data_IF_292574789755
#
_entry.id   IF_292574789755
#
_cell.length_a   1.000
_cell.length_b   1.000
_cell.length_c   1.000
_cell.angle_alpha   90.00
_cell.angle_beta   90.00
_cell.angle_gamma   90.00
#
_symmetry.space_group_name_H-M   'P 1'
#
loop_
_entity.id
_entity.type
_entity.pdbx_description
1 polymer ?
#
# COMPACT_ATOMS: atom_id res chain seq x y z
N UNK A 1 -23.68 -29.11 -10.24
CA UNK A 1 -22.72 -28.81 -9.24
C UNK A 1 -22.90 -27.86 -8.44
N UNK A 2 -23.35 -27.47 -7.63
CA UNK A 2 -23.93 -26.36 -6.38
C UNK A 2 -22.57 -25.41 -6.51
N UNK A 3 -22.62 -24.23 -6.57
CA UNK A 3 -20.95 -23.78 -6.13
C UNK A 3 -20.61 -23.67 -5.25
N UNK A 4 -19.29 -24.12 -4.84
CA UNK A 4 -18.40 -23.78 -3.26
C UNK A 4 -19.15 -22.35 -3.00
N UNK A 5 -20.00 -22.15 -1.43
CA UNK A 5 -19.57 -21.26 -0.52
C UNK A 5 -19.00 -21.18 0.04
N UNK A 6 -17.80 -20.27 0.43
CA UNK A 6 -16.72 -19.74 1.51
C UNK A 6 -17.40 -19.39 2.91
N UNK A 7 -16.72 -19.68 3.61
CA UNK A 7 -17.09 -18.93 4.59
C UNK A 7 -16.49 -17.95 4.97
N UNK A 8 -15.58 -17.35 4.72
CA UNK A 8 -14.73 -16.18 4.16
C UNK A 8 -14.20 -16.09 3.42
N UNK A 9 -14.19 -14.85 2.46
CA UNK A 9 -13.73 -14.83 0.88
C UNK A 9 -12.91 -13.58 1.52
N UNK A 10 -11.43 -13.35 1.00
CA UNK A 10 -10.38 -12.24 1.26
C UNK A 10 -10.26 -11.59 0.13
N UNK A 11 -10.40 -10.56 -0.04
CA UNK A 11 -9.70 -9.74 -1.54
C UNK A 11 -9.17 -8.74 -1.09
N UNK A 12 -7.81 -9.13 -1.61
CA UNK A 12 -5.99 -8.50 -1.62
C UNK A 12 -5.56 -9.42 -0.70
N UNK A 13 -4.30 -9.88 -1.34
CA UNK A 13 -3.04 -10.83 -0.58
C UNK A 13 -2.23 -9.85 0.18
N UNK A 14 -2.69 -8.64 0.54
CA UNK A 14 -1.53 -8.01 1.20
C UNK A 14 -1.62 -8.21 2.89
N UNK A 15 -0.92 -7.29 3.46
CA UNK A 15 -0.38 -7.89 4.98
C UNK A 15 -1.79 -8.31 5.71
N UNK A 16 -2.99 -6.72 5.70
CA UNK A 16 -4.37 -7.05 6.12
C UNK A 16 -4.96 -8.60 5.68
N UNK A 17 -4.97 -8.82 4.71
CA UNK A 17 -5.62 -9.98 4.06
C UNK A 17 -5.10 -11.25 4.34
N UNK A 18 -3.49 -11.37 4.27
CA UNK A 18 -2.44 -12.29 5.50
C UNK A 18 -3.08 -13.00 6.53
N UNK A 19 -3.08 -11.77 7.05
CA UNK A 19 -3.46 -11.61 8.55
C UNK A 19 -4.68 -12.44 8.92
N UNK A 20 -6.11 -12.05 7.91
CA UNK A 20 -7.27 -12.31 7.95
C UNK A 20 -6.92 -13.88 8.00
N UNK A 21 -6.39 -14.22 6.86
CA UNK A 21 -6.79 -15.68 6.48
C UNK A 21 -6.04 -16.43 7.23
N UNK A 22 -4.82 -16.15 7.50
CA UNK A 22 -4.11 -17.13 8.83
C UNK A 22 -4.88 -17.08 10.06
N UNK A 23 -5.03 -15.83 10.37
CA UNK A 23 -5.56 -15.86 11.57
C UNK A 23 -7.23 -16.43 11.50
N UNK A 24 -8.06 -16.77 10.74
CA UNK A 24 -8.90 -17.38 10.27
C UNK A 24 -8.93 -19.07 10.35
N UNK A 25 -7.65 -19.23 9.90
CA UNK A 25 -7.63 -21.15 9.68
C UNK A 25 -6.98 -21.02 11.16
N UNK A 26 -6.46 -20.54 11.66
CA UNK A 26 -5.84 -20.78 13.10
C UNK A 26 -6.72 -20.65 14.32
N UNK A 27 -8.14 -19.61 14.15
CA UNK A 27 -9.05 -19.90 14.72
C UNK A 27 -9.97 -21.16 14.30
N UNK A 28 -9.75 -22.13 13.54
CA UNK A 28 -10.30 -23.07 12.89
C UNK A 28 -11.63 -22.79 11.90
N UNK A 29 -11.67 -21.47 11.14
CA UNK A 29 -12.54 -21.69 9.95
C UNK A 29 -11.79 -22.01 8.60
N UNK A 30 -11.90 -22.91 8.35
CA UNK A 30 -11.38 -23.90 7.08
C UNK A 30 -11.63 -24.05 5.97
N UNK A 31 -13.10 -22.93 5.95
CA UNK A 31 -12.89 -23.14 4.47
C UNK A 31 -13.12 -21.13 4.02
N UNK A 32 -11.58 -20.98 3.79
CA UNK A 32 -11.48 -19.41 3.50
C UNK A 32 -10.57 -19.47 1.96
N UNK A 33 -10.94 -18.68 1.23
CA UNK A 33 -10.22 -18.32 -0.19
C UNK A 33 -9.39 -16.82 -0.07
N UNK A 34 -8.24 -16.30 -0.60
CA UNK A 34 -8.33 -14.94 -0.57
C UNK A 34 -7.93 -15.39 -2.42
N UNK A 35 -8.56 -13.82 -3.01
CA UNK A 35 -8.38 -13.29 -4.34
C UNK A 35 -7.25 -12.21 -4.18
N UNK A 36 -6.21 -12.86 -4.81
CA UNK A 36 -5.47 -11.19 -5.06
C UNK A 36 -5.40 -11.26 -7.06
N UNK A 37 -4.89 -9.87 -7.34
CA UNK A 37 -5.63 -9.89 -8.53
C UNK A 37 -4.00 -10.00 -9.44
N UNK A 38 -2.70 -10.27 -8.47
CA UNK A 38 -1.34 -9.63 -8.77
C UNK A 38 -0.98 -11.06 -9.19
N UNK A 39 -0.10 -11.77 -9.73
CA UNK A 39 0.75 -13.00 -9.63
C UNK A 39 1.43 -13.76 -8.07
N UNK A 40 1.71 -12.97 -7.43
CA UNK A 40 1.97 -13.07 -6.04
C UNK A 40 0.83 -11.86 -4.93
N UNK A 41 1.27 -12.77 -3.79
CA UNK A 41 0.69 -12.11 -2.86
C UNK A 41 1.72 -10.80 -2.57
N UNK A 42 1.28 -9.80 -1.71
CA UNK A 42 2.04 -8.85 -1.62
C UNK A 42 2.63 -7.79 -1.88
N UNK A 43 1.85 -7.97 -3.56
CA UNK A 43 2.08 -7.19 -4.84
C UNK A 43 2.58 -5.73 -4.35
N UNK A 44 2.40 -4.80 -3.89
CA UNK A 44 2.56 -3.46 -3.32
C UNK A 44 4.12 -3.50 -2.20
N UNK A 45 4.53 -4.41 -1.37
CA UNK A 45 5.48 -4.62 -1.07
C UNK A 45 6.83 -5.39 -2.06
N UNK A 46 6.22 -6.35 -2.73
CA UNK A 46 7.50 -6.77 -3.87
C UNK A 46 7.70 -6.05 -4.98
N UNK A 47 6.61 -4.69 -5.38
CA UNK A 47 6.88 -3.97 -6.18
C UNK A 47 7.65 -2.82 -5.68
N UNK A 48 7.39 -1.86 -4.79
CA UNK A 48 7.70 -0.48 -4.21
C UNK A 48 8.59 -0.78 -3.19
N UNK A 49 8.98 -1.88 -2.44
CA UNK A 49 9.93 -1.68 -1.50
C UNK A 49 11.28 -1.74 -2.49
N UNK A 50 12.10 -1.47 -2.23
CA UNK A 50 13.51 -2.08 -2.54
C UNK A 50 14.06 -3.17 -2.03
N UNK A 51 15.09 -3.72 -2.14
CA UNK A 51 15.99 -4.67 -1.91
C UNK A 51 16.36 -4.46 -0.68
N UNK A 52 16.59 -5.10 0.22
CA UNK A 52 17.36 -4.54 1.88
C UNK A 52 16.67 -3.55 2.50
N UNK A 53 15.13 -2.98 2.02
CA UNK A 53 14.49 -2.28 2.59
C UNK A 53 14.10 -2.70 4.16
N UNK A 54 14.44 -1.97 5.00
CA UNK A 54 14.18 -2.20 6.65
C UNK A 54 12.44 -1.91 6.48
N UNK A 55 11.81 -3.13 7.59
CA UNK A 55 10.63 -3.06 7.82
C UNK A 55 10.39 -3.37 9.53
N UNK A 56 9.77 -2.09 9.74
CA UNK A 56 10.00 -2.31 11.32
C UNK A 56 8.73 -2.57 11.53
N UNK A 57 8.40 -3.29 12.91
CA UNK A 57 7.15 -3.86 13.62
C UNK A 57 6.35 -2.45 14.01
N UNK A 58 8.02 -2.04 14.89
CA UNK A 58 6.76 -0.30 15.64
C UNK A 58 7.60 0.59 15.55
N UNK A 59 6.97 1.40 15.27
CA UNK A 59 7.57 3.13 15.07
C UNK A 59 6.68 3.99 15.71
N UNK A 60 7.45 5.60 15.99
CA UNK A 60 6.80 6.38 17.32
C UNK A 60 5.30 6.91 16.18
N UNK A 61 4.63 6.85 17.07
CA UNK A 61 2.77 6.70 16.82
C UNK A 61 2.40 5.43 16.16
N UNK A 62 3.15 4.75 16.17
CA UNK A 62 2.59 3.19 15.96
C UNK A 62 2.99 2.09 15.97
N UNK A 63 2.32 2.27 17.50
CA UNK A 63 2.83 0.49 18.46
C UNK A 63 1.92 -0.48 18.00
N UNK A 64 2.14 -1.19 17.80
CA UNK A 64 0.69 -2.69 17.40
C UNK A 64 1.30 -3.57 18.08
N UNK A 65 0.39 -3.51 19.20
CA UNK A 65 0.53 -4.98 20.24
C UNK A 65 -0.26 -5.95 19.43
N UNK A 66 0.51 -6.91 18.44
CA UNK A 66 0.24 -8.11 17.97
C UNK A 66 -0.11 -9.32 18.68
N UNK A 67 -1.65 -9.47 18.60
CA UNK A 67 -2.24 -10.60 19.35
C UNK A 67 -2.78 -12.01 18.56
N UNK A 68 -2.45 -12.13 17.63
CA UNK A 68 -2.83 -13.04 16.73
C UNK A 68 -1.16 -14.11 17.09
N UNK A 69 -1.34 -14.81 15.95
CA UNK A 69 -0.24 -15.78 15.59
C UNK A 69 1.07 -15.77 15.09
N UNK A 70 0.55 -14.62 14.10
CA UNK A 70 1.89 -14.69 13.56
C UNK A 70 2.68 -13.50 13.91
N UNK A 71 3.63 -14.35 13.99
CA UNK A 71 5.22 -14.01 14.84
C UNK A 71 6.07 -13.46 13.62
N UNK A 72 5.27 -11.66 13.37
CA UNK A 72 6.07 -10.73 13.15
C UNK A 72 7.12 -10.02 13.43
N UNK A 73 8.01 -9.38 12.63
CA UNK A 73 9.25 -8.74 14.01
C UNK A 73 9.59 -8.29 12.57
N UNK A 74 10.59 -7.09 13.57
CA UNK A 74 11.63 -5.93 12.95
C UNK A 74 12.46 -7.13 11.92
N UNK A 75 12.75 -6.64 10.49
CA UNK A 75 13.47 -7.08 9.41
C UNK A 75 13.74 -6.04 7.98
N UNK A 76 13.63 -6.47 7.07
CA UNK A 76 13.42 -6.05 5.92
C UNK A 76 12.57 -6.89 4.94
N UNK A 77 12.34 -6.33 3.69
CA UNK A 77 11.60 -6.85 2.33
C UNK A 77 11.91 -8.57 2.40
N UNK A 78 12.86 -9.19 2.26
CA UNK A 78 13.02 -10.28 1.90
C UNK A 78 12.46 -11.40 3.32
N UNK A 79 13.26 -10.82 4.47
CA UNK A 79 12.71 -11.55 5.67
C UNK A 79 10.95 -11.38 5.85
N UNK A 80 10.33 -10.08 5.65
CA UNK A 80 8.98 -10.04 5.63
C UNK A 80 8.26 -11.14 4.70
N UNK A 81 8.78 -11.07 3.28
CA UNK A 81 8.25 -11.76 2.48
C UNK A 81 8.35 -12.85 2.69
N UNK A 82 9.60 -13.78 2.94
CA UNK A 82 9.74 -15.13 3.46
C UNK A 82 8.75 -15.96 4.43
N UNK A 83 8.28 -15.14 5.74
CA UNK A 83 7.21 -15.37 6.20
C UNK A 83 5.96 -15.19 5.72
N UNK A 84 5.92 -13.91 4.86
CA UNK A 84 4.16 -14.46 4.38
C UNK A 84 4.35 -15.63 3.00
N UNK A 85 5.57 -16.08 2.46
CA UNK A 85 5.12 -16.91 1.53
C UNK A 85 4.83 -18.28 2.18
N UNK A 86 5.83 -18.15 3.71
CA UNK A 86 5.34 -19.83 4.52
C UNK A 86 4.13 -19.57 5.12
N UNK A 87 3.98 -18.44 5.72
CA UNK A 87 2.51 -18.61 6.44
C UNK A 87 1.06 -18.67 5.02
N UNK A 88 1.39 -18.70 3.83
CA UNK A 88 0.69 -18.59 2.64
C UNK A 88 0.70 -20.01 1.98
N UNK A 89 1.45 -20.87 2.46
CA UNK A 89 1.85 -21.82 2.12
C UNK A 89 0.51 -23.13 1.51
N UNK A 90 -0.48 -23.03 2.65
CA UNK A 90 -1.00 -23.86 2.99
C UNK A 90 -2.71 -23.30 2.32
N UNK A 91 -2.63 -22.01 2.18
CA UNK A 91 -3.74 -21.20 2.01
C UNK A 91 -4.37 -21.44 0.56
N UNK A 92 -5.67 -21.31 0.52
CA UNK A 92 -6.50 -21.19 -1.01
C UNK A 92 -6.04 -19.89 -1.45
N UNK A 93 -5.68 -19.47 -2.25
CA UNK A 93 -5.08 -18.77 -3.25
C UNK A 93 -5.48 -18.29 -5.04
N UNK A 94 -6.58 -17.53 -5.01
CA UNK A 94 -6.62 -17.46 -6.56
C UNK A 94 -5.90 -16.08 -6.49
N UNK A 95 -4.88 -16.29 -8.03
CA UNK A 95 -3.93 -15.28 -8.21
C UNK A 95 -4.69 -15.07 -9.40
N UNK A 96 -4.20 -13.94 -9.96
CA UNK A 96 -4.87 -12.94 -11.00
C UNK A 96 -6.45 -13.32 -10.58
N UNK A 97 -7.13 -13.00 -10.34
CA UNK A 97 -7.89 -12.75 -9.89
C UNK A 97 -8.71 -11.44 -9.46
N UNK A 98 -8.93 -10.69 -10.07
CA UNK A 98 -9.34 -9.03 -9.84
C UNK A 98 -10.67 -9.18 -9.48
N UNK A 99 -11.25 -8.88 -8.70
CA UNK A 99 -12.47 -8.88 -7.87
C UNK A 99 -13.13 -7.26 -8.46
N UNK A 100 -13.95 -7.52 -8.92
CA UNK A 100 -14.95 -5.94 -9.42
C UNK A 100 -15.63 -5.67 -8.55
N UNK A 101 -16.58 -6.00 -8.28
CA UNK A 101 -17.97 -5.83 -7.03
C UNK A 101 -18.08 -7.61 -6.53
N UNK A 102 -18.80 -6.81 -4.83
CA UNK A 102 -19.55 -7.76 -4.35
C UNK A 102 -20.99 -7.33 -4.33
N UNK A 103 -21.94 -8.29 -3.65
CA UNK A 103 -23.13 -8.39 -3.88
C UNK A 103 -24.11 -8.78 -3.16
N UNK A 104 -24.66 -8.63 -1.97
CA UNK A 104 -25.17 -9.19 -0.59
C UNK A 104 -26.63 -9.91 -1.58
N UNK A 105 -26.49 -11.11 -1.39
CA UNK A 105 -28.07 -11.79 -1.84
C UNK A 105 -28.41 -12.63 -1.10
N UNK A 106 -29.70 -12.53 0.06
CA UNK A 106 -29.80 -12.86 1.17
C UNK A 106 -28.86 -12.83 2.20
N UNK A 107 -28.25 -14.23 2.87
CA UNK A 107 -27.13 -14.41 3.80
C UNK A 107 -25.89 -14.64 3.39
N UNK A 108 -25.69 -14.72 1.66
CA UNK A 108 -24.47 -14.93 1.38
C UNK A 108 -24.02 -13.64 0.42
N UNK A 109 -23.09 -13.30 -0.29
CA UNK A 109 -22.31 -12.62 -0.95
C UNK A 109 -22.11 -12.86 -2.06
N UNK A 110 -22.24 -12.90 -3.50
CA UNK A 110 -21.97 -12.91 -4.70
C UNK A 110 -21.00 -11.65 -5.08
N UNK A 111 -19.78 -12.35 -5.31
CA UNK A 111 -18.44 -11.86 -5.59
C UNK A 111 -18.01 -12.00 -7.18
N UNK A 112 -17.57 -10.69 -8.32
CA UNK A 112 -17.65 -11.18 -9.15
C UNK A 112 -16.04 -10.31 -9.86
N UNK A 113 -15.48 -10.97 -10.46
CA UNK A 113 -14.36 -10.87 -11.28
C UNK A 113 -13.92 -10.57 -12.73
N UNK A 114 -13.22 -9.58 -12.40
CA UNK A 114 -13.50 -8.17 -14.09
C UNK A 114 -13.10 -9.81 -14.96
N UNK A 115 -12.54 -10.84 -15.12
CA UNK A 115 -12.76 -11.95 -16.02
C UNK A 115 -13.92 -12.81 -15.96
N UNK A 116 -14.94 -12.45 -15.51
CA UNK A 116 -16.28 -13.05 -15.78
C UNK A 116 -16.56 -14.27 -14.68
N UNK A 117 -15.84 -14.59 -13.47
CA UNK A 117 -15.86 -15.33 -12.81
C UNK A 117 -16.84 -15.23 -11.69
N UNK A 118 -17.23 -16.15 -10.62
CA UNK A 118 -18.30 -15.73 -9.91
C UNK A 118 -17.63 -16.80 -8.59
N UNK A 119 -18.08 -15.84 -7.36
CA UNK A 119 -18.00 -16.69 -6.51
C UNK A 119 -18.91 -16.15 -4.96
N UNK A 120 -18.80 -17.24 -4.66
CA UNK A 120 -19.91 -16.74 -3.05
C UNK A 120 -19.47 -17.33 -1.50
N UNK A 121 -19.91 -16.17 -1.44
CA UNK A 121 -19.47 -16.49 0.93
C UNK A 121 -20.04 -15.78 1.61
N UNK A 122 -20.13 -16.10 3.03
CA UNK A 122 -20.60 -15.69 3.86
C UNK A 122 -20.09 -14.44 4.05
N UNK A 123 -18.97 -14.57 4.49
CA UNK A 123 -18.37 -13.03 4.94
C UNK A 123 -17.45 -12.54 3.81
N UNK A 124 -16.95 -10.87 3.85
CA UNK A 124 -16.01 -10.77 3.13
C UNK A 124 -15.44 -9.78 3.66
N UNK A 125 -13.65 -9.79 3.69
CA UNK A 125 -12.92 -9.15 4.33
C UNK A 125 -12.12 -8.07 3.03
N UNK A 126 -12.38 -6.85 2.94
CA UNK A 126 -11.71 -6.32 1.63
C UNK A 126 -10.54 -5.53 2.15
N UNK A 127 -9.23 -6.17 2.01
CA UNK A 127 -7.84 -5.69 2.27
C UNK A 127 -6.76 -5.28 1.14
N UNK A 128 -7.34 -4.97 0.17
CA UNK A 128 -6.76 -4.36 -1.21
C UNK A 128 -6.05 -2.91 -0.72
N UNK A 129 -5.54 -2.76 0.75
CA UNK A 129 -4.98 -1.08 0.58
C UNK A 129 -5.32 -0.31 -0.16
N UNK A 130 -4.61 0.77 0.44
CA UNK A 130 -5.00 2.68 -0.41
C UNK A 130 -4.15 2.91 -1.76
N UNK A 131 -3.21 1.90 -1.85
CA UNK A 131 -2.01 1.78 -2.85
C UNK A 131 -2.38 1.22 -4.42
N UNK A 132 -3.29 1.51 -4.85
CA UNK A 132 -3.94 0.95 -5.56
C UNK A 132 -3.44 1.34 -7.30
N UNK A 133 -3.35 2.55 -6.92
CA UNK A 133 -2.04 3.75 -7.90
C UNK A 133 -1.49 4.40 -7.28
N UNK A 134 -0.05 5.04 -7.71
CA UNK A 134 0.05 5.82 -6.96
C UNK A 134 -0.12 7.66 -7.33
N UNK A 135 -0.60 8.00 -6.58
CA UNK A 135 -0.76 9.78 -6.74
C UNK A 135 -0.03 9.97 -8.08
N UNK A 136 -0.61 10.99 -8.68
CA UNK A 136 0.11 11.07 -10.45
C UNK A 136 -0.17 13.03 -9.84
N UNK A 137 1.07 13.56 -10.45
CA UNK A 137 1.01 15.22 -10.27
C UNK A 137 -0.42 15.35 -10.60
N UNK A 138 -0.99 16.88 -10.36
CA UNK A 138 -2.41 17.56 -10.94
C UNK A 138 -2.19 18.41 -12.58
N UNK A 139 -0.54 18.38 -12.97
CA UNK A 139 -0.26 18.85 -13.84
C UNK A 139 0.14 17.53 -15.05
N UNK A 140 0.52 17.73 -16.17
CA UNK A 140 0.51 16.47 -17.34
C UNK A 140 2.00 16.53 -17.22
N UNK A 141 1.92 14.98 -17.87
CA UNK A 141 3.34 14.51 -17.72
C UNK A 141 3.71 13.92 -19.23
N UNK A 142 5.06 15.27 -19.78
CA UNK A 142 4.56 14.99 -21.38
C UNK A 142 5.20 13.54 -21.80
N UNK A 143 4.04 12.80 -22.89
CA UNK A 143 4.34 11.50 -23.50
C UNK A 143 6.19 11.37 -23.92
N UNK A 144 6.83 12.48 -24.19
CA UNK A 144 8.24 12.09 -24.49
C UNK A 144 8.99 11.47 -23.30
N UNK A 145 8.58 12.17 -22.34
CA UNK A 145 9.57 12.06 -21.18
C UNK A 145 8.83 11.09 -19.96
N UNK A 146 7.75 10.29 -20.44
CA UNK A 146 7.02 9.48 -19.68
C UNK A 146 8.18 8.79 -18.90
N UNK A 147 9.04 7.88 -19.18
CA UNK A 147 9.16 6.94 -19.02
C UNK A 147 10.50 7.38 -18.15
N UNK A 148 10.69 8.18 -17.83
CA UNK A 148 11.60 9.12 -16.83
C UNK A 148 11.18 9.68 -15.54
N UNK A 149 10.04 9.36 -15.81
CA UNK A 149 9.02 9.97 -14.32
C UNK A 149 8.28 8.61 -13.90
N UNK A 150 8.55 8.28 -12.34
CA UNK A 150 8.56 6.93 -11.50
C UNK A 150 7.94 7.28 -10.61
N UNK A 151 6.79 6.48 -10.41
CA UNK A 151 6.06 6.42 -8.95
C UNK A 151 6.92 5.31 -7.76
N UNK A 152 8.12 4.62 -7.99
CA UNK A 152 8.89 3.80 -7.33
C UNK A 152 10.44 4.24 -7.44
N UNK A 153 11.34 4.02 -6.74
CA UNK A 153 12.34 4.38 -6.89
C UNK A 153 13.64 2.87 -7.70
N UNK A 154 12.39 1.87 -8.46
CA UNK A 154 12.94 0.85 -9.40
C UNK A 154 13.68 0.87 -10.18
N UNK A 155 14.69 0.47 -11.09
CA UNK A 155 15.24 0.64 -12.19
C UNK A 155 15.49 2.03 -12.16
N UNK A 156 16.00 2.61 -11.42
CA UNK A 156 17.04 4.18 -11.29
C UNK A 156 18.24 3.47 -11.31
N UNK A 157 19.05 4.15 -12.36
CA UNK A 157 20.90 3.34 -12.50
C UNK A 157 21.86 4.44 -11.86
N UNK A 158 22.78 3.87 -11.41
CA UNK A 158 24.16 4.98 -10.55
C UNK A 158 24.23 5.90 -11.52
N UNK A 159 25.03 7.09 -10.80
CA UNK A 159 25.41 8.33 -11.93
C UNK A 159 24.58 9.21 -12.14
N UNK A 160 22.93 8.79 -12.20
CA UNK A 160 21.64 10.21 -12.24
C UNK A 160 21.58 10.80 -11.66
N UNK A 161 21.10 12.25 -12.31
CA UNK A 161 20.31 13.30 -11.16
C UNK A 161 18.96 13.37 -10.97
N UNK A 162 18.62 12.75 -9.47
CA UNK A 162 17.38 12.39 -9.32
C UNK A 162 16.65 13.17 -8.59
N UNK A 163 15.32 13.43 -8.73
CA UNK A 163 14.21 14.50 -7.77
C UNK A 163 13.59 13.42 -7.20
N UNK A 164 13.51 13.54 -6.03
CA UNK A 164 12.33 12.93 -5.41
C UNK A 164 11.36 13.50 -4.81
N UNK A 165 10.08 13.75 -4.81
CA UNK A 165 8.72 14.92 -4.76
C UNK A 165 8.19 13.76 -3.71
N UNK A 166 7.99 14.20 -2.51
CA UNK A 166 7.58 14.08 -1.66
C UNK A 166 7.76 14.08 -0.47
N UNK A 167 7.01 14.00 0.59
CA UNK A 167 7.03 14.17 2.32
C UNK A 167 6.46 13.86 3.48
N UNK A 168 6.60 12.22 3.04
CA UNK A 168 6.37 11.17 3.79
C UNK A 168 7.63 10.13 4.14
N UNK A 169 7.19 9.05 5.03
CA UNK A 169 7.93 7.79 5.05
C UNK A 169 8.64 7.42 3.76
N UNK A 170 8.06 7.51 2.57
CA UNK A 170 8.83 6.93 1.18
C UNK A 170 9.53 7.31 0.38
N UNK A 171 9.01 8.74 0.41
CA UNK A 171 9.89 9.70 0.03
C UNK A 171 11.38 9.93 0.55
N UNK A 172 11.57 9.89 1.84
CA UNK A 172 12.62 9.95 2.21
C UNK A 172 13.43 9.11 2.48
N UNK A 173 13.09 7.71 2.36
CA UNK A 173 13.66 6.42 2.10
C UNK A 173 14.40 6.24 1.18
N UNK A 174 13.37 6.67 -0.28
CA UNK A 174 13.64 6.71 -1.43
C UNK A 174 15.00 7.62 -1.99
N UNK A 175 14.97 8.89 -1.47
CA UNK A 175 15.97 9.47 -1.28
C UNK A 175 17.42 9.50 -0.86
N UNK A 176 17.47 9.21 0.42
CA UNK A 176 18.47 8.56 1.15
C UNK A 176 19.39 7.21 0.71
N UNK A 177 18.31 6.61 0.02
CA UNK A 177 18.44 5.41 -0.52
C UNK A 177 19.36 5.89 -1.64
N UNK A 178 18.94 6.38 -2.87
CA UNK A 178 19.35 7.04 -3.71
C UNK A 178 20.42 7.45 -3.93
N UNK A 179 20.53 8.66 -3.26
CA UNK A 179 21.79 9.22 -2.96
C UNK A 179 22.96 9.02 -2.63
N UNK A 180 23.10 7.07 -2.08
CA UNK A 180 24.35 6.33 -2.15
C UNK A 180 24.51 6.85 -3.75
N UNK A 181 24.46 6.14 -4.71
CA UNK A 181 25.20 6.47 -6.30
C UNK A 181 24.50 7.28 -7.26
N UNK A 182 23.68 8.46 -6.74
CA UNK A 182 23.25 9.19 -7.60
C UNK A 182 22.98 10.84 -7.04
N UNK A 183 23.41 11.91 -8.48
CA UNK A 183 23.15 13.61 -7.70
C UNK A 183 21.42 13.66 -7.28
N UNK A 184 21.04 13.47 -5.84
CA UNK A 184 19.59 13.06 -5.37
C UNK A 184 19.43 14.38 -4.96
N UNK A 185 18.19 15.12 -5.36
CA UNK A 185 17.58 16.10 -4.45
C UNK A 185 15.95 15.20 -3.99
N UNK A 186 15.69 15.74 -2.94
CA UNK A 186 14.36 15.82 -1.87
C UNK A 186 13.29 17.23 -1.94
N UNK A 187 12.93 17.13 -3.04
CA UNK A 187 11.81 18.17 -3.01
C UNK A 187 10.53 17.88 -2.28
N UNK A 188 9.98 18.46 -1.22
CA UNK A 188 8.93 18.65 -0.37
C UNK A 188 8.36 20.29 -0.24
N UNK A 189 7.24 19.96 -0.87
CA UNK A 189 6.11 21.64 -0.80
C UNK A 189 5.83 21.79 0.57
N UNK A 190 6.38 21.32 1.93
CA UNK A 190 6.11 21.87 2.79
C UNK A 190 7.61 22.11 3.15
N UNK A 191 7.76 23.59 4.23
CA UNK A 191 9.40 23.51 4.78
C UNK A 191 9.56 22.63 6.00
N UNK A 192 8.56 21.54 6.38
CA UNK A 192 9.32 20.66 7.43
C UNK A 192 8.66 19.12 7.12
N UNK A 193 9.13 18.10 7.43
CA UNK A 193 8.36 16.93 7.80
C UNK A 193 8.25 16.60 8.96
N UNK A 194 6.62 16.36 9.17
CA UNK A 194 5.77 16.05 10.09
C UNK A 194 5.34 14.44 9.86
N UNK A 195 5.50 14.18 9.20
CA UNK A 195 5.08 12.66 8.18
C UNK A 195 5.73 11.24 8.68
N UNK A 196 7.20 11.47 8.94
CA UNK A 196 8.69 10.61 9.06
C UNK A 196 8.80 10.37 10.18
N UNK A 197 8.64 9.18 10.43
CA UNK A 197 9.63 8.79 11.62
C UNK A 197 10.75 8.85 11.99
N UNK A 198 10.94 8.30 13.61
CA UNK A 198 12.68 8.78 13.62
C UNK A 198 13.59 8.20 12.92
N UNK A 199 13.68 7.04 12.48
CA UNK A 199 14.45 6.53 11.61
C UNK A 199 14.61 7.14 10.74
N UNK A 200 13.69 7.31 9.85
CA UNK A 200 13.59 8.02 8.72
C UNK A 200 14.40 9.85 9.08
N UNK A 201 13.72 10.46 9.82
CA UNK A 201 14.38 11.60 10.11
C UNK A 201 15.92 11.98 10.58
N UNK A 202 16.74 10.71 11.16
CA UNK A 202 17.75 10.70 11.26
C UNK A 202 18.24 10.32 10.08
N UNK A 203 18.31 9.20 9.19
CA UNK A 203 18.70 8.97 8.19
C UNK A 203 18.99 10.08 7.26
N UNK A 204 17.96 10.99 7.00
CA UNK A 204 17.72 12.01 6.00
C UNK A 204 18.09 13.86 7.07
N UNK A 205 18.92 13.51 8.12
CA UNK A 205 19.20 14.70 8.75
C UNK A 205 21.07 14.52 8.18
N UNK A 206 21.33 12.29 8.43
CA UNK A 206 22.84 11.92 8.14
C UNK A 206 22.65 12.57 6.93
N UNK A 207 22.08 11.93 5.75
CA UNK A 207 22.50 12.20 4.77
C UNK A 207 22.71 13.53 4.23
N UNK A 208 21.96 14.83 4.72
CA UNK A 208 21.79 15.80 4.21
C UNK A 208 23.37 16.81 5.48
N UNK A 209 23.59 16.48 6.02
CA UNK A 209 24.79 16.77 7.02
C UNK A 209 25.92 15.86 5.95
N UNK A 210 26.55 14.86 5.42
CA UNK A 210 26.93 14.84 4.84
C UNK A 210 27.07 15.03 3.27
N UNK A 211 26.63 15.89 2.62
CA UNK A 211 26.29 16.46 1.54
C UNK A 211 26.34 15.71 0.31
N UNK A 212 25.59 14.21 0.86
CA UNK A 212 25.42 13.63 -0.12
C UNK A 212 23.77 13.50 -0.82
N UNK A 213 22.41 14.57 0.35
CA UNK A 213 21.45 14.52 -0.55
C UNK A 213 20.96 16.08 -0.51
N UNK A 214 20.68 16.62 -1.28
CA UNK A 214 20.04 17.73 -1.47
C UNK A 214 18.70 17.99 -1.14
N UNK A 215 18.23 19.15 -0.62
CA UNK A 215 16.84 19.32 -0.32
C UNK A 215 16.21 20.23 -0.67
N UNK A 216 15.33 20.63 -1.06
CA UNK A 216 14.04 21.81 -1.54
C UNK A 216 12.77 21.36 -1.19
N UNK A 217 12.42 22.54 -0.09
CA UNK A 217 11.62 23.16 0.93
C UNK A 217 10.92 24.13 1.09
N UNK A 218 9.40 23.79 1.31
CA UNK A 218 8.75 25.02 0.94
C UNK A 218 8.03 25.07 -0.77
N UNK A 219 8.74 24.40 -1.56
CA UNK A 219 8.95 24.84 -3.10
C UNK A 219 7.65 23.43 -3.64
N UNK A 220 6.71 24.06 -4.42
CA UNK A 220 5.95 22.40 -5.33
C UNK A 220 6.28 22.96 -6.35
N UNK A 221 6.11 22.19 -7.21
CA UNK A 221 6.17 21.57 -8.41
C UNK A 221 5.13 22.42 -9.92
N UNK A 222 5.13 22.99 -10.41
CA UNK A 222 4.38 23.97 -11.22
C UNK A 222 3.98 22.84 -12.54
N UNK A 223 5.13 22.46 -12.92
CA UNK A 223 4.93 21.35 -14.62
C UNK A 223 6.45 20.53 -14.64
N UNK A 224 6.23 19.94 -15.78
CA UNK A 224 7.12 19.29 -16.34
C UNK A 224 7.11 19.53 -17.65
N UNK A 225 8.80 19.68 -18.40
CA UNK A 225 8.88 19.81 -19.76
C UNK A 225 10.10 18.72 -20.49
N UNK A 226 10.09 18.59 -21.37
CA UNK A 226 11.21 17.68 -22.24
C UNK A 226 11.99 18.84 -22.48
N UNK A 227 13.49 17.96 -22.15
CA UNK A 227 14.98 18.61 -22.14
C UNK A 227 15.46 18.00 -22.62
N UNK A 228 15.46 18.09 -23.95
CA UNK A 228 16.53 16.53 -24.76
C UNK A 228 16.48 15.68 -23.78
N UNK A 229 15.19 15.33 -23.82
CA UNK A 229 15.12 13.99 -23.22
C UNK A 229 14.91 13.48 -21.88
N UNK A 230 15.46 14.75 -21.44
CA UNK A 230 15.25 14.72 -19.66
C UNK A 230 14.56 15.63 -19.28
N UNK A 231 13.95 15.66 -17.62
CA UNK A 231 12.60 15.80 -17.24
C UNK A 231 13.52 17.44 -16.52
N UNK A 232 12.98 18.51 -17.79
CA UNK A 232 12.97 20.03 -16.83
C UNK A 232 11.88 19.69 -15.70
N UNK A 233 12.08 20.36 -14.62
CA UNK A 233 11.20 20.36 -13.75
C UNK A 233 11.07 22.33 -13.12
N UNK A 234 10.10 22.52 -13.45
CA UNK A 234 9.17 24.12 -13.11
C UNK A 234 8.78 24.04 -11.92
N UNK A 235 9.48 25.24 -10.95
CA UNK A 235 8.79 25.08 -9.58
C UNK A 235 7.96 26.25 -9.20
N UNK A 236 7.18 26.69 -8.28
CA UNK A 236 6.45 27.74 -8.28
C UNK A 236 6.91 29.20 -7.60
N UNK A 237 8.57 28.92 -7.07
CA UNK A 237 9.46 29.74 -7.19
C UNK A 237 9.97 30.64 -8.47
N UNK A 238 9.55 30.11 -9.92
CA UNK A 238 10.21 30.74 -10.80
C UNK A 238 11.28 30.39 -10.75
N UNK A 239 12.06 29.41 -10.45
CA UNK A 239 12.88 28.33 -11.01
C UNK A 239 12.92 26.39 -11.88
N UNK A 240 13.78 26.36 -12.30
CA UNK A 240 13.72 25.31 -12.78
C UNK A 240 15.02 24.75 -12.88
N UNK A 241 14.99 23.25 -13.25
CA UNK A 241 15.49 22.46 -13.19
C UNK A 241 16.31 21.29 -13.80
N UNK A 242 16.67 20.76 -14.20
CA UNK A 242 16.63 19.26 -15.09
C UNK A 242 17.16 18.25 -14.66
N UNK A 243 16.76 16.77 -14.81
CA UNK A 243 16.98 15.81 -14.37
C UNK A 243 16.93 14.67 -14.62
N UNK A 244 17.59 13.66 -14.82
CA UNK A 244 17.55 12.54 -15.81
C UNK A 244 16.20 11.81 -15.40
N UNK A 245 15.94 11.80 -13.81
CA UNK A 245 14.80 10.69 -13.38
C UNK A 245 13.79 12.12 -12.45
N UNK A 246 12.56 11.87 -12.42
CA UNK A 246 11.55 12.37 -11.35
C UNK A 246 11.11 10.99 -10.66
N UNK A 247 10.90 10.97 -8.87
CA UNK A 247 9.90 9.96 -8.59
C UNK A 247 9.36 10.81 -7.74
N UNK A 248 8.48 10.33 -8.20
CA UNK A 248 6.53 10.70 -7.25
C UNK A 248 6.59 9.99 -5.84
N UNK A 249 6.64 10.40 -4.42
CA UNK A 249 6.31 9.21 -3.67
C UNK A 249 5.32 10.63 -2.74
N UNK A 250 4.02 10.73 -3.64
CA UNK A 250 3.14 11.73 -2.67
C UNK A 250 1.83 10.64 -2.37
N UNK A 251 1.95 9.16 -2.10
CA UNK A 251 1.17 8.69 -1.43
C UNK A 251 0.18 7.85 -2.86
N UNK A 252 -0.81 6.83 -2.71
CA UNK A 252 -1.27 6.04 -3.70
C UNK A 252 -3.13 7.07 -3.21
N UNK A 253 -3.94 6.65 -3.95
CA UNK A 253 -5.64 6.87 -4.20
C UNK A 253 -6.30 5.07 -3.72
N UNK A 254 -6.77 6.05 -2.92
CA UNK A 254 -7.83 4.38 -2.84
C UNK A 254 -8.40 4.39 -3.98
N UNK A 255 -8.63 2.62 -4.08
CA UNK A 255 -9.26 2.47 -5.18
C UNK A 255 -11.14 2.47 -4.88
N UNK A 256 -11.49 3.78 -5.00
CA UNK A 256 -12.66 4.65 -5.12
C UNK A 256 -14.02 4.49 -5.84
N UNK A 257 -13.07 3.48 -6.68
CA UNK A 257 -14.41 3.06 -8.15
C UNK A 257 -15.02 1.47 -7.68
N UNK A 258 -13.78 0.42 -7.36
CA UNK A 258 -14.42 -0.48 -6.28
C UNK A 258 -15.02 -0.56 -5.50
N UNK A 259 -14.85 0.31 -4.13
CA UNK A 259 -15.40 0.37 -3.12
C UNK A 259 -17.32 1.04 -3.51
N UNK A 260 -16.90 1.78 -4.52
CA UNK A 260 -18.86 2.52 -4.99
C UNK A 260 -19.10 1.46 -5.36
N UNK A 261 -18.44 0.40 -6.42
CA UNK A 261 -19.43 -0.63 -7.14
C UNK A 261 -19.88 -1.86 -5.87
N UNK A 262 -18.84 -2.06 -4.82
CA UNK A 262 -19.49 -2.61 -3.43
C UNK A 262 -20.37 -1.90 -2.64
N UNK A 263 -20.83 -0.98 -3.34
CA UNK A 263 -21.96 -0.01 -2.39
C UNK A 263 -21.69 0.45 -0.65
N UNK A 264 -20.52 0.39 -0.67
CA UNK A 264 -19.70 0.72 0.53
C UNK A 264 -19.98 2.62 0.73
N UNK A 265 -20.75 2.57 2.20
CA UNK A 265 -20.49 3.80 2.33
C UNK A 265 -19.25 4.82 2.52
N UNK A 266 -18.85 5.91 2.14
CA UNK A 266 -17.76 6.31 1.97
C UNK A 266 -17.83 8.13 2.74
N UNK A 267 -16.87 8.53 3.09
CA UNK A 267 -16.36 9.88 4.22
C UNK A 267 -16.33 10.60 3.15
N UNK A 268 -16.34 11.56 2.80
CA UNK A 268 -15.77 12.97 2.02
C UNK A 268 -14.28 12.88 1.59
N UNK A 269 -13.40 11.95 2.16
CA UNK A 269 -11.84 11.73 1.65
C UNK A 269 -12.38 10.37 0.36
N UNK A 270 -13.48 9.25 0.58
CA UNK A 270 -13.59 8.93 -0.03
C UNK A 270 -12.68 7.40 0.64
N UNK A 271 -12.61 7.77 1.96
CA UNK A 271 -12.29 6.66 2.53
C UNK A 271 -13.34 6.06 3.13
N UNK A 272 -13.67 4.41 3.20
CA UNK A 272 -14.74 3.66 3.24
C UNK A 272 -14.50 3.68 5.29
N UNK A 273 -15.91 3.71 5.43
CA UNK A 273 -16.55 4.23 6.88
C UNK A 273 -16.91 2.64 7.55
N UNK A 274 -16.03 2.01 8.55
CA UNK A 274 -16.15 0.92 9.36
C UNK A 274 -16.63 1.64 10.83
N UNK A 275 -16.67 0.62 11.49
CA UNK A 275 -16.99 0.54 13.06
C UNK A 275 -15.91 0.11 13.76
N UNK A 276 -15.66 0.04 15.06
CA UNK A 276 -14.60 -0.68 15.71
C UNK A 276 -14.10 -1.72 15.74
N UNK A 277 -15.26 -2.38 15.25
CA UNK A 277 -14.91 -3.83 15.37
C UNK A 277 -14.53 -4.25 13.55
N UNK A 278 -13.77 -3.08 13.09
CA UNK A 278 -13.54 -3.18 11.51
C UNK A 278 -15.03 -3.29 10.41
N UNK A 279 -15.74 -3.68 10.73
CA UNK A 279 -17.00 -4.05 9.97
C UNK A 279 -17.36 -2.73 9.10
N UNK A 280 -17.44 -2.76 7.92
CA UNK A 280 -18.33 -1.59 6.90
C UNK A 280 -19.70 -1.38 7.49
N UNK A 281 -19.80 -0.21 5.96
CA UNK A 281 -21.41 -0.12 6.07
C UNK A 281 -23.05 -1.02 5.93
N UNK A 282 -21.63 -2.16 5.34
CA UNK A 282 -22.58 -3.90 4.88
C UNK A 282 -22.18 -4.61 6.37
N UNK A 283 -22.91 -5.24 6.65
CA UNK A 283 -23.29 -5.95 7.90
C UNK A 283 -22.32 -7.72 7.20
N UNK A 284 -21.29 -8.17 8.05
CA UNK A 284 -20.59 -9.52 7.11
C UNK A 284 -19.33 -8.96 6.31
N UNK A 285 -19.27 -7.48 5.92
CA UNK A 285 -18.36 -7.14 5.10
C UNK A 285 -17.52 -5.83 5.95
N UNK A 286 -16.05 -6.86 6.06
CA UNK A 286 -14.87 -6.01 7.16
C UNK A 286 -14.11 -5.36 6.10
N UNK A 287 -13.19 -4.86 6.54
CA UNK A 287 -11.82 -3.90 6.46
C UNK A 287 -10.57 -3.91 6.95
N UNK A 288 -9.56 -4.32 6.24
CA UNK A 288 -8.45 -4.82 6.74
C UNK A 288 -7.34 -4.08 6.46
N UNK A 289 -6.42 -3.53 7.43
CA UNK A 289 -5.21 -2.87 6.77
C UNK A 289 -5.40 -1.33 6.01
N UNK A 290 -4.44 -0.90 5.18
CA UNK A 290 -4.64 0.46 4.76
C UNK A 290 -6.07 0.83 4.47
N UNK A 291 -7.23 0.22 3.96
CA UNK A 291 -8.80 0.49 3.51
C UNK A 291 -9.05 1.03 4.61
N UNK A 292 -8.92 0.37 5.61
CA UNK A 292 -9.69 1.06 6.93
C UNK A 292 -8.96 1.75 7.85
N UNK A 293 -7.89 2.78 7.34
CA UNK A 293 -6.91 3.55 8.42
C UNK A 293 -7.48 4.94 7.58
N UNK A 294 -7.77 5.73 8.31
CA UNK A 294 -7.64 7.42 8.01
C UNK A 294 -6.54 7.77 7.07
N UNK A 295 -5.40 7.24 8.12
CA UNK A 295 -4.12 8.10 7.53
C UNK A 295 -3.18 7.15 8.00
N UNK A 296 -2.14 7.22 7.40
CA UNK A 296 -1.36 6.06 7.62
C UNK A 296 -1.34 4.54 8.01
N UNK A 297 -0.74 3.93 7.38
CA UNK A 297 -0.82 1.79 8.52
C UNK A 297 0.75 1.43 8.45
N UNK A 298 0.64 0.16 8.52
CA UNK A 298 1.96 -0.29 9.08
C UNK A 298 1.49 -1.94 8.54
N UNK A 299 2.33 -3.15 8.15
CA UNK A 299 2.21 -4.08 8.29
C UNK A 299 1.52 -4.92 9.58
N UNK A 300 2.27 -4.84 10.39
CA UNK A 300 1.63 -4.92 11.70
C UNK A 300 0.34 -5.01 12.27
N UNK A 301 -0.17 -3.55 11.45
CA UNK A 301 -1.74 -2.26 11.89
C UNK A 301 -2.62 -3.85 11.11
N UNK A 302 -2.06 -3.69 9.89
CA UNK A 302 -2.89 -4.92 8.94
C UNK A 302 -2.75 -6.66 9.52
N UNK A 303 -1.90 -6.73 10.10
CA UNK A 303 -2.14 -8.16 10.38
C UNK A 303 -2.98 -8.00 11.57
N UNK A 304 -3.11 -7.50 12.52
CA UNK A 304 -3.65 -7.41 13.85
C UNK A 304 -5.26 -6.82 13.44
N UNK A 305 -5.36 -6.44 12.17
CA UNK A 305 -6.65 -5.75 11.79
C UNK A 305 -7.57 -7.75 11.46
N UNK A 306 -6.25 -8.43 10.46
CA UNK A 306 -6.97 -9.69 9.82
C UNK A 306 -7.02 -10.27 11.66
N UNK A 307 -6.50 -10.23 12.64
CA UNK A 307 -7.03 -11.46 13.81
C UNK A 307 -8.00 -10.77 14.68
N UNK A 308 -8.03 -9.51 14.48
CA UNK A 308 -9.64 -8.86 15.22
C UNK A 308 -11.12 -9.33 14.44
N UNK A 309 -10.70 -9.08 12.99
CA UNK A 309 -12.08 -9.85 12.24
C UNK A 309 -11.79 -10.99 11.83
N UNK A 310 -10.82 -12.08 11.95
CA UNK A 310 -10.98 -13.50 12.35
C UNK A 310 -12.08 -14.11 13.29
N UNK A 311 -11.53 -12.95 14.81
CA UNK A 311 -11.94 -13.42 15.53
C UNK A 311 -13.78 -12.87 15.65
N UNK A 312 -13.86 -11.78 15.41
CA UNK A 312 -15.23 -11.79 14.96
C UNK A 312 -16.13 -12.40 13.94
N UNK A 313 -15.54 -12.82 12.86
CA UNK A 313 -16.40 -13.76 12.21
C UNK A 313 -16.52 -14.86 12.81
N UNK A 314 -15.64 -15.66 13.56
CA UNK A 314 -15.82 -16.76 14.53
C UNK A 314 -16.86 -16.92 15.47
N UNK A 315 -16.72 -16.13 15.82
CA UNK A 315 -18.04 -15.39 16.75
C UNK A 315 -19.32 -15.53 16.43
N UNK A 316 -19.65 -15.08 14.96
CA UNK A 316 -20.60 -14.76 14.16
C UNK A 316 -21.27 -16.88 14.03
N UNK A 317 -19.97 -17.55 13.48
CA UNK A 317 -20.04 -18.54 12.89
C UNK A 317 -20.56 -19.53 14.24
N UNK A 318 -20.14 -18.92 15.14
CA UNK A 318 -20.37 -20.41 15.84
C UNK A 318 -19.36 -20.98 16.62
#
# INVERSE_FOLDING_TARGET
MMAEIYDVAIIGGGPGGIGAAVESVALGITNVAVFEKSEQHSATIRQFYKDGKRVDKDYKGQIVDLKGSIPFVDGNKESTLELFDKLLENHKIHYKTDIESIQKVGDIFEIHSSGGQSFKAKFVVIAIGKMGQPNKPSYPIPPTIRKKVQFNANNIQSDEKVLVVGGGNSAVEYATLLCKDNDTTLNYRRTEFSRINEVNAKQLQDSIQSGKLKTRLGVDIQGLEDDEGKVKVNFTDNQSETFDRVVYAIGGAAPIDFLKKCQLALDENGTPISNEKLESSIENVFLAGDIALKSGGSIAAGLNHGYEIACEIKKRLG
#
